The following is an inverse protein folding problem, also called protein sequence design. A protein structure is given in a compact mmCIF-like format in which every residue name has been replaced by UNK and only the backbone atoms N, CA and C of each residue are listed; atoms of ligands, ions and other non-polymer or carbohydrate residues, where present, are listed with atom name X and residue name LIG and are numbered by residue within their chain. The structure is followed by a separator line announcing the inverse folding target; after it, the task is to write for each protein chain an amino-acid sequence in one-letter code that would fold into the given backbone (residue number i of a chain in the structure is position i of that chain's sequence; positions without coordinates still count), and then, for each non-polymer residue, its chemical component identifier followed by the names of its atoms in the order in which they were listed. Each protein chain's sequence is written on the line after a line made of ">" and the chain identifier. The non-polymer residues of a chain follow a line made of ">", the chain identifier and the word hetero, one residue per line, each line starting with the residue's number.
data_IF_307660111154
#
_entry.id   IF_307660111154
#
_cell.length_a   1.000
_cell.length_b   1.000
_cell.length_c   1.000
_cell.angle_alpha   90.00
_cell.angle_beta   90.00
_cell.angle_gamma   90.00
#
_symmetry.space_group_name_H-M   'P 1'
#
loop_
_entity.id
_entity.type
_entity.pdbx_description
1 polymer ?
#
# COMPACT_ATOMS: atom_id res chain seq x y z
N UNK A 1 -3.83 -20.30 13.16
CA UNK A 1 -4.74 -19.52 12.46
C UNK A 1 -6.01 -20.11 13.07
N UNK A 2 -6.10 -21.34 13.41
CA UNK A 2 -7.41 -22.35 13.72
C UNK A 2 -8.01 -21.57 14.86
N UNK A 3 -7.19 -21.42 15.63
CA UNK A 3 -8.00 -20.57 17.38
C UNK A 3 -8.55 -19.12 16.64
N UNK A 4 -7.78 -18.31 15.91
CA UNK A 4 -8.31 -17.07 15.30
C UNK A 4 -9.83 -17.34 14.51
N UNK A 5 -10.01 -18.19 13.84
CA UNK A 5 -11.23 -18.56 13.71
C UNK A 5 -12.13 -18.85 14.21
N UNK A 6 -11.62 -19.98 15.01
CA UNK A 6 -13.05 -19.77 16.26
C UNK A 6 -13.25 -18.69 16.89
N UNK A 7 -12.48 -17.83 17.67
CA UNK A 7 -12.67 -16.83 18.29
C UNK A 7 -13.09 -15.84 17.78
N UNK A 8 -13.14 -15.64 16.31
CA UNK A 8 -13.74 -14.42 15.52
C UNK A 8 -15.21 -15.15 15.12
N UNK A 9 -15.57 -16.43 15.37
CA UNK A 9 -16.98 -16.89 15.34
C UNK A 9 -17.30 -16.90 13.61
N UNK A 10 -16.02 -17.35 12.57
CA UNK A 10 -16.22 -17.03 11.43
C UNK A 10 -16.85 -18.83 10.71
N UNK A 11 -18.52 -18.32 10.48
CA UNK A 11 -19.22 -19.19 9.51
C UNK A 11 -18.82 -20.44 8.68
N UNK A 12 -17.94 -19.83 7.39
CA UNK A 12 -17.26 -20.74 6.89
C UNK A 12 -16.33 -21.09 7.02
N UNK A 13 -16.29 -22.54 6.74
CA UNK A 13 -15.70 -23.76 6.72
C UNK A 13 -14.35 -23.32 6.63
N UNK A 14 -12.87 -23.55 8.03
CA UNK A 14 -11.68 -22.99 7.97
C UNK A 14 -10.51 -23.59 7.04
N UNK A 15 -10.59 -24.33 6.10
CA UNK A 15 -9.88 -24.40 5.13
C UNK A 15 -10.09 -23.48 3.88
N UNK A 16 -11.48 -23.38 3.29
CA UNK A 16 -11.46 -21.97 2.53
C UNK A 16 -11.72 -20.96 2.46
N UNK A 17 -11.83 -20.74 4.42
CA UNK A 17 -11.50 -18.96 4.74
C UNK A 17 -10.30 -18.55 4.67
N UNK A 18 -9.15 -19.68 5.44
CA UNK A 18 -7.44 -18.85 5.31
C UNK A 18 -7.58 -19.28 4.12
N UNK A 19 -7.79 -20.30 3.59
CA UNK A 19 -6.97 -19.99 1.59
C UNK A 19 -7.69 -19.08 1.01
N UNK A 20 -8.62 -18.25 1.04
CA UNK A 20 -9.68 -17.23 0.54
C UNK A 20 -8.68 -16.30 1.39
N UNK A 21 -8.49 -15.75 2.41
CA UNK A 21 -8.27 -14.66 3.25
C UNK A 21 -6.35 -14.47 2.68
N UNK A 22 -5.50 -15.44 2.94
CA UNK A 22 -4.28 -15.43 2.07
C UNK A 22 -4.62 -14.65 0.68
N UNK A 23 -5.06 -15.51 -0.12
CA UNK A 23 -5.34 -14.37 -1.46
C UNK A 23 -5.69 -13.42 -1.80
N UNK A 24 -7.13 -12.95 -1.20
CA UNK A 24 -7.21 -11.81 -1.28
C UNK A 24 -6.69 -10.72 -0.69
N UNK A 25 -6.11 -11.13 0.30
CA UNK A 25 -5.20 -9.41 1.45
C UNK A 25 -3.21 -9.86 0.89
N UNK A 26 -3.10 -10.92 0.17
CA UNK A 26 -1.61 -11.11 -0.48
C UNK A 26 -0.68 -11.13 0.82
N UNK A 27 -1.11 -12.05 1.62
CA UNK A 27 -0.70 -12.71 2.78
C UNK A 27 0.59 -13.53 2.17
N UNK A 28 2.07 -13.03 2.40
CA UNK A 28 3.34 -14.16 2.24
C UNK A 28 3.62 -15.60 3.10
N UNK A 29 4.01 -16.42 2.65
CA UNK A 29 4.49 -17.72 2.95
C UNK A 29 5.74 -17.07 3.22
N UNK A 30 6.38 -17.59 4.68
CA UNK A 30 7.15 -16.91 5.61
C UNK A 30 7.62 -15.81 5.74
N UNK A 31 6.78 -15.07 5.65
CA UNK A 31 6.74 -13.66 6.46
C UNK A 31 5.25 -13.79 7.26
N UNK A 32 4.49 -13.56 6.76
CA UNK A 32 2.94 -13.94 7.45
C UNK A 32 2.23 -15.23 7.90
N UNK A 33 2.88 -16.07 7.58
CA UNK A 33 2.25 -17.65 7.85
C UNK A 33 3.58 -18.34 7.54
N UNK A 34 3.01 -19.90 7.96
CA UNK A 34 3.93 -21.11 7.16
C UNK A 34 2.95 -21.95 7.66
N UNK A 35 3.05 -22.79 6.55
CA UNK A 35 2.08 -23.85 6.63
C UNK A 35 2.68 -25.00 7.07
N UNK A 36 2.68 -25.96 7.75
CA UNK A 36 2.60 -27.53 8.43
C UNK A 36 1.72 -28.38 8.13
N UNK A 37 2.20 -29.60 7.01
CA UNK A 37 1.78 -30.53 7.06
C UNK A 37 1.76 -31.40 8.23
N UNK A 38 1.54 -32.31 8.72
CA UNK A 38 1.07 -33.19 9.36
C UNK A 38 0.13 -34.24 8.85
N UNK A 39 0.31 -35.82 9.60
CA UNK A 39 -0.62 -36.63 9.03
C UNK A 39 -1.40 -37.07 9.99
N UNK A 40 -2.57 -36.62 9.92
CA UNK A 40 -4.11 -37.11 10.75
C UNK A 40 -3.83 -38.40 11.50
N UNK A 41 -4.06 -38.35 12.88
CA UNK A 41 -4.38 -39.59 13.55
C UNK A 41 -5.61 -40.08 12.73
N UNK A 42 -5.92 -41.72 12.38
CA UNK A 42 -6.78 -42.24 12.08
C UNK A 42 -7.44 -42.33 13.43
N UNK A 43 -9.15 -42.38 13.14
CA UNK A 43 -10.28 -42.41 14.15
C UNK A 43 -10.42 -43.57 14.76
N UNK A 44 -9.90 -44.27 15.63
CA UNK A 44 -9.98 -45.56 16.55
C UNK A 44 -11.21 -46.14 16.17
N UNK A 45 -12.70 -45.60 16.25
CA UNK A 45 -13.77 -45.65 16.00
C UNK A 45 -14.09 -46.93 14.36
N UNK A 46 -13.59 -45.83 13.69
CA UNK A 46 -14.08 -46.14 12.18
C UNK A 46 -13.08 -46.92 11.62
N UNK A 47 -13.27 -48.00 11.33
CA UNK A 47 -12.76 -49.24 10.32
C UNK A 47 -12.24 -48.43 8.92
N UNK A 48 -12.89 -47.80 8.40
CA UNK A 48 -12.45 -46.44 7.29
C UNK A 48 -11.92 -45.76 7.46
N UNK A 49 -11.44 -45.41 8.33
CA UNK A 49 -10.52 -44.08 8.71
C UNK A 49 -9.04 -44.28 8.58
N UNK A 50 -8.47 -43.18 7.71
CA UNK A 50 -6.96 -43.25 7.11
C UNK A 50 -6.52 -42.11 7.24
N UNK A 51 -5.04 -42.22 7.36
CA UNK A 51 -4.53 -41.73 7.97
C UNK A 51 -4.59 -40.59 6.51
N UNK A 52 -5.01 -39.05 7.07
CA UNK A 52 -4.93 -38.04 5.78
C UNK A 52 -3.89 -36.78 6.08
N UNK A 53 -3.48 -36.56 4.61
CA UNK A 53 -2.55 -34.82 5.47
C UNK A 53 -3.70 -33.53 5.63
N UNK A 54 -3.14 -33.53 6.83
CA UNK A 54 -3.90 -32.44 7.12
C UNK A 54 -2.70 -31.04 6.96
N UNK A 55 -3.53 -30.26 6.72
CA UNK A 55 -2.79 -28.99 6.81
C UNK A 55 -3.29 -27.74 8.57
N UNK A 56 -2.13 -27.25 8.64
CA UNK A 56 -2.16 -25.97 9.91
C UNK A 56 -1.51 -24.97 9.37
N UNK A 57 -1.96 -24.23 10.10
CA UNK A 57 -1.80 -22.45 9.00
C UNK A 57 -1.18 -21.77 10.59
N UNK A 58 0.22 -21.64 11.07
CA UNK A 58 0.73 -21.35 11.75
C UNK A 58 0.70 -19.68 11.17
N UNK A 59 0.14 -18.77 12.00
CA UNK A 59 0.28 -16.95 11.75
C UNK A 59 1.06 -16.50 12.83
N UNK A 60 1.27 -15.34 12.19
CA UNK A 60 2.11 -14.15 12.90
C UNK A 60 0.95 -13.47 13.14
N UNK A 61 0.93 -13.00 14.97
CA UNK A 61 0.08 -12.24 15.81
C UNK A 61 -0.18 -10.50 14.81
N UNK A 62 0.80 -10.51 14.12
CA UNK A 62 0.14 -9.36 12.53
C UNK A 62 -1.19 -9.47 12.04
N UNK A 63 -0.88 -10.47 11.03
CA UNK A 63 -1.74 -11.66 10.11
C UNK A 63 -3.06 -11.39 11.04
N UNK A 64 -2.42 -11.75 12.38
CA UNK A 64 -4.02 -12.49 13.11
C UNK A 64 -4.73 -11.12 13.25
N UNK A 65 -4.17 -10.06 13.84
CA UNK A 65 -4.56 -8.65 13.34
C UNK A 65 -5.23 -8.09 12.82
N UNK A 66 -4.69 -8.21 11.22
CA UNK A 66 -5.21 -7.59 10.23
C UNK A 66 -6.69 -8.62 10.11
N UNK A 67 -6.31 -9.78 9.91
CA UNK A 67 -7.82 -10.80 9.77
C UNK A 67 -8.83 -10.63 10.60
N UNK A 68 -8.57 -10.08 12.19
CA UNK A 68 -9.35 -9.91 12.77
C UNK A 68 -9.98 -7.95 12.71
N UNK A 69 -9.59 -7.29 12.59
CA UNK A 69 -10.04 -6.29 11.61
C UNK A 69 -10.60 -6.33 10.65
N UNK A 70 -10.58 -7.06 9.28
CA UNK A 70 -11.14 -6.84 8.32
C UNK A 70 -12.94 -8.22 8.44
N UNK A 71 -12.51 -8.56 9.51
CA UNK A 71 -13.90 -9.77 9.34
C UNK A 71 -14.65 -8.49 9.84
N UNK A 72 -16.23 -9.66 9.61
CA UNK A 72 -17.26 -8.60 9.83
C UNK A 72 -17.80 -9.52 10.78
N UNK A 73 -17.23 -9.58 12.32
CA UNK A 73 -17.83 -10.74 13.32
C UNK A 73 -18.13 -9.37 14.06
N UNK A 74 -18.53 -9.88 15.34
CA UNK A 74 -18.57 -8.86 16.73
C UNK A 74 -17.33 -8.69 17.13
N UNK A 75 -16.95 -9.80 17.35
CA UNK A 75 -15.55 -9.75 17.86
C UNK A 75 -14.53 -9.52 17.03
N UNK A 76 -14.02 -9.54 15.74
CA UNK A 76 -13.72 -8.24 14.58
C UNK A 76 -14.30 -6.96 14.83
N UNK A 77 -15.31 -6.80 15.50
CA UNK A 77 -15.19 -5.35 15.62
C UNK A 77 -14.90 -5.05 16.93
N UNK A 78 -14.92 -5.56 18.13
CA UNK A 78 -14.14 -5.37 19.34
C UNK A 78 -12.94 -5.27 19.05
N UNK A 79 -12.43 -5.77 18.45
CA UNK A 79 -11.12 -5.90 18.29
C UNK A 79 -10.69 -4.12 17.48
N UNK A 80 -11.03 -4.22 16.51
CA UNK A 80 -11.25 -2.71 15.67
C UNK A 80 -11.57 -1.75 16.93
N UNK A 81 -12.49 -1.39 17.86
CA UNK A 81 -12.66 -0.85 18.78
C UNK A 81 -11.50 -0.74 19.59
N UNK A 82 -11.05 -1.92 19.79
CA UNK A 82 -9.30 -1.76 20.97
C UNK A 82 -8.12 -0.85 19.96
N UNK A 83 -8.24 -1.20 18.81
CA UNK A 83 -7.38 -0.72 17.93
C UNK A 83 -7.48 0.80 17.95
N UNK A 84 -8.65 1.15 18.11
CA UNK A 84 -8.97 2.80 17.38
C UNK A 84 -8.47 3.40 19.23
N UNK A 85 -9.01 3.00 20.29
CA UNK A 85 -8.38 3.30 21.24
C UNK A 85 -7.16 2.98 21.80
N UNK A 86 -6.23 2.28 21.46
CA UNK A 86 -5.06 2.44 21.84
C UNK A 86 -4.30 3.01 20.68
N UNK A 87 -4.64 3.76 19.56
CA UNK A 87 -4.38 4.80 19.26
C UNK A 87 -4.89 6.01 19.88
N UNK A 88 -5.75 6.68 20.15
CA UNK A 88 -6.21 8.10 20.84
C UNK A 88 -5.11 7.92 22.21
N UNK A 89 -5.06 6.76 22.96
CA UNK A 89 -4.08 6.66 23.80
C UNK A 89 -2.84 6.93 23.59
N UNK A 90 -2.22 6.41 22.68
CA UNK A 90 -0.57 6.78 22.30
C UNK A 90 -0.78 8.36 21.66
N UNK A 91 -1.78 8.75 20.93
CA UNK A 91 -2.47 10.33 20.55
C UNK A 91 -2.10 11.27 21.74
N UNK A 92 -2.54 10.70 23.22
CA UNK A 92 -2.45 11.07 24.20
C UNK A 92 -0.92 11.23 24.76
N UNK A 93 -0.24 9.84 24.95
CA UNK A 93 1.00 9.68 25.67
C UNK A 93 1.90 10.60 24.67
N UNK A 94 1.99 10.51 23.42
CA UNK A 94 2.89 10.65 22.15
C UNK A 94 2.37 11.51 21.49
N UNK A 95 1.93 12.51 21.24
CA UNK A 95 1.64 13.26 20.32
C UNK A 95 2.13 14.01 19.11
N UNK A 96 3.72 13.55 19.54
CA UNK A 96 5.17 13.93 17.95
C UNK A 96 4.84 12.82 17.62
N UNK A 97 5.09 11.59 18.14
CA UNK A 97 4.98 9.87 17.30
C UNK A 97 3.74 10.23 16.84
N UNK A 98 2.51 10.08 17.56
CA UNK A 98 1.21 9.91 16.82
C UNK A 98 1.06 10.88 15.70
N UNK A 99 1.69 12.06 15.45
CA UNK A 99 1.56 12.79 14.39
C UNK A 99 2.67 12.47 13.21
N UNK A 100 3.72 11.77 13.22
CA UNK A 100 4.85 11.42 12.53
C UNK A 100 3.91 10.16 11.80
N UNK A 101 3.61 9.09 12.43
CA UNK A 101 2.63 8.02 12.29
C UNK A 101 1.44 8.13 11.33
N UNK A 102 1.14 9.16 11.38
CA UNK A 102 -0.44 9.60 10.65
C UNK A 102 0.61 10.51 9.41
N UNK A 103 1.12 11.20 9.67
CA UNK A 103 2.12 11.66 8.51
C UNK A 103 2.35 10.75 7.25
N UNK A 104 2.98 9.73 7.78
CA UNK A 104 3.52 8.55 6.92
C UNK A 104 2.26 7.92 6.29
N UNK A 105 1.29 7.33 7.10
CA UNK A 105 0.06 7.05 6.62
C UNK A 105 -0.69 7.85 5.97
N UNK A 106 -0.80 8.99 6.18
CA UNK A 106 -1.16 10.28 5.24
C UNK A 106 -0.70 10.35 3.52
N UNK A 107 0.47 9.85 3.87
CA UNK A 107 1.70 10.39 2.66
C UNK A 107 1.41 8.56 1.65
N UNK A 108 1.33 7.90 2.64
CA UNK A 108 0.77 6.50 1.52
C UNK A 108 -0.12 6.61 0.89
N UNK A 109 -1.23 6.79 1.64
CA UNK A 109 -3.01 6.99 1.08
C UNK A 109 -2.66 7.80 -0.18
N UNK A 110 -2.08 9.26 0.03
CA UNK A 110 -2.34 10.49 -1.11
C UNK A 110 -1.57 10.20 -2.22
N UNK A 111 -0.27 9.25 -1.92
CA UNK A 111 0.22 8.91 -3.42
C UNK A 111 -0.73 8.21 -4.35
N UNK A 112 -1.43 6.98 -3.91
CA UNK A 112 -2.42 5.94 -4.58
C UNK A 112 -3.44 7.31 -4.87
N UNK A 113 -3.84 8.34 -4.84
CA UNK A 113 -5.09 8.73 -5.26
C UNK A 113 -4.61 10.12 -6.53
N UNK A 114 -3.60 10.11 -6.81
CA UNK A 114 -3.81 11.55 -7.72
C UNK A 114 -2.65 10.94 -9.29
N UNK A 115 -2.45 9.46 -9.51
CA UNK A 115 -1.91 9.07 -10.36
C UNK A 115 -2.80 8.24 -11.41
N UNK A 116 -4.33 7.75 -10.72
CA UNK A 116 -5.23 7.49 -11.53
C UNK A 116 -6.27 8.93 -12.53
N UNK A 117 -6.56 10.14 -11.57
CA UNK A 117 -6.65 11.40 -11.92
C UNK A 117 -6.01 11.87 -12.89
N UNK A 118 -4.52 11.59 -12.57
CA UNK A 118 -3.70 12.00 -13.59
C UNK A 118 -3.45 11.55 -14.96
N UNK A 119 -3.84 10.54 -15.15
CA UNK A 119 -3.73 9.25 -16.47
C UNK A 119 -5.12 10.43 -17.19
N UNK A 120 -6.32 9.77 -16.20
CA UNK A 120 -7.73 10.45 -16.96
C UNK A 120 -7.57 11.60 -18.02
N UNK A 121 -7.01 12.95 -16.61
CA UNK A 121 -6.58 14.07 -17.59
C UNK A 121 -5.45 14.32 -18.87
N UNK A 122 -4.53 13.32 -18.71
CA UNK A 122 -3.76 13.50 -20.47
C UNK A 122 -4.38 12.33 -21.39
N UNK A 123 -5.14 11.43 -21.19
CA UNK A 123 -6.05 10.66 -21.58
C UNK A 123 -7.22 11.95 -22.24
N UNK A 124 -8.09 12.85 -21.69
CA UNK A 124 -8.98 13.59 -22.07
C UNK A 124 -8.23 14.32 -22.96
N UNK A 125 -6.77 14.93 -22.59
CA UNK A 125 -5.93 16.23 -23.11
C UNK A 125 -5.72 16.00 -24.78
N UNK A 126 -5.58 13.94 -24.83
CA UNK A 126 -5.05 13.78 -25.91
C UNK A 126 -5.78 13.27 -26.92
N UNK A 127 -7.40 13.67 -26.14
CA UNK A 127 -8.92 12.98 -26.93
C UNK A 127 -8.75 14.27 -27.57
N UNK A 128 -8.78 15.78 -27.07
CA UNK A 128 -9.41 16.45 -27.68
C UNK A 128 -8.15 16.77 -28.71
N UNK A 129 -7.04 16.79 -28.88
CA UNK A 129 -6.01 16.65 -29.75
C UNK A 129 -6.13 15.92 -30.99
N UNK A 130 -7.74 14.78 -30.95
CA UNK A 130 -7.41 13.76 -31.92
C UNK A 130 -6.49 12.82 -31.52
N UNK A 131 -6.06 12.55 -30.86
CA UNK A 131 -4.88 11.29 -30.53
C UNK A 131 -5.76 10.31 -29.37
N UNK A 132 -5.12 8.82 -30.29
CA UNK A 132 -5.56 8.33 -29.20
C UNK A 132 -4.25 8.00 -27.73
N UNK A 133 -4.77 7.53 -26.67
CA UNK A 133 -3.65 7.35 -26.17
C UNK A 133 -3.39 6.23 -25.55
N UNK A 134 -1.86 5.76 -25.45
CA UNK A 134 -1.30 4.45 -25.91
C UNK A 134 -0.71 4.42 -24.14
N UNK A 135 -0.46 3.84 -24.04
CA UNK A 135 0.61 2.91 -22.46
C UNK A 135 1.32 3.27 -22.23
N UNK A 136 2.35 3.30 -22.85
CA UNK A 136 3.51 3.76 -23.05
C UNK A 136 3.67 5.78 -22.93
N UNK A 137 2.93 6.34 -22.84
CA UNK A 137 2.33 8.05 -22.59
C UNK A 137 2.14 7.85 -21.06
N UNK A 138 1.41 7.11 -20.42
CA UNK A 138 1.30 6.93 -18.56
C UNK A 138 2.85 6.58 -18.44
N UNK A 139 3.56 5.74 -18.76
CA UNK A 139 4.80 5.00 -18.44
C UNK A 139 5.79 6.40 -18.41
N UNK A 140 5.58 7.47 -19.68
CA UNK A 140 6.51 8.50 -19.76
C UNK A 140 5.93 9.54 -19.20
N UNK A 141 4.78 9.82 -18.62
CA UNK A 141 4.58 10.95 -17.54
C UNK A 141 5.15 10.26 -15.87
N UNK A 142 4.65 8.68 -16.05
CA UNK A 142 5.40 8.73 -14.24
C UNK A 142 6.54 8.84 -14.40
N UNK A 143 7.27 8.58 -15.35
CA UNK A 143 8.78 8.50 -15.34
C UNK A 143 9.59 9.82 -15.13
N UNK A 144 8.83 10.71 -16.03
CA UNK A 144 9.20 12.44 -15.69
C UNK A 144 9.35 12.19 -14.24
N UNK A 145 7.74 12.41 -13.32
CA UNK A 145 8.18 12.65 -12.25
C UNK A 145 8.60 11.76 -11.27
N UNK A 146 8.70 10.86 -11.50
CA UNK A 146 9.79 9.70 -10.80
C UNK A 146 10.73 10.23 -10.73
N UNK A 147 11.76 10.28 -12.39
CA UNK A 147 12.95 11.47 -12.26
C UNK A 147 13.28 12.46 -11.60
N UNK A 148 12.09 13.53 -11.47
CA UNK A 148 12.34 14.97 -10.33
C UNK A 148 12.17 14.31 -9.24
N UNK A 149 11.59 13.26 -8.64
CA UNK A 149 11.42 13.30 -7.05
C UNK A 149 12.79 12.37 -6.90
N UNK A 150 13.61 11.53 -7.74
CA UNK A 150 14.21 10.25 -7.37
C UNK A 150 15.62 10.47 -8.41
N UNK A 151 15.93 11.58 -7.95
CA UNK A 151 17.11 12.15 -8.78
C UNK A 151 17.98 12.14 -10.21
N UNK A 152 16.92 11.85 -10.43
CA UNK A 152 17.13 11.60 -12.23
C UNK A 152 16.59 10.33 -12.97
N UNK A 153 16.26 9.35 -11.68
CA UNK A 153 16.11 7.85 -11.73
C UNK A 153 14.83 7.70 -12.45
N UNK A 154 14.31 6.63 -13.12
CA UNK A 154 13.28 5.94 -12.57
C UNK A 154 12.67 5.33 -11.82
N UNK A 155 11.78 5.12 -11.35
CA UNK A 155 11.18 4.16 -10.69
C UNK A 155 11.64 2.87 -10.12
N UNK A 156 11.75 2.22 -11.65
CA UNK A 156 12.63 1.06 -11.65
C UNK A 156 13.81 1.07 -11.64
N UNK A 157 14.88 1.98 -12.32
CA UNK A 157 16.55 2.25 -12.10
C UNK A 157 16.12 2.35 -10.39
N UNK A 158 15.76 3.09 -9.75
CA UNK A 158 16.03 3.61 -8.42
C UNK A 158 15.98 1.71 -7.04
N UNK A 159 14.44 1.52 -7.54
CA UNK A 159 14.53 0.01 -6.77
C UNK A 159 15.55 -0.67 -7.14
N UNK A 160 16.21 -0.93 -8.11
CA UNK A 160 17.18 -2.05 -8.49
C UNK A 160 18.20 -1.33 -7.99
N UNK A 161 18.54 0.24 -7.63
CA UNK A 161 19.75 0.69 -7.07
C UNK A 161 20.04 0.63 -5.60
N UNK A 162 18.36 -0.09 -5.01
CA UNK A 162 18.18 0.09 -3.85
C UNK A 162 17.82 -1.44 -3.06
N UNK A 163 18.45 -2.16 -4.29
CA UNK A 163 17.81 -3.89 -3.86
C UNK A 163 16.75 -4.17 -3.18
N UNK A 164 15.49 -3.67 -3.96
CA UNK A 164 13.92 -3.71 -3.49
C UNK A 164 13.65 -4.63 -4.27
N UNK A 165 12.64 -5.81 -4.00
CA UNK A 165 11.88 -6.72 -4.54
C UNK A 165 10.15 -6.00 -4.13
N UNK A 166 9.59 -5.39 -5.65
CA UNK A 166 8.33 -5.13 -5.48
C UNK A 166 8.02 -3.59 -5.92
N UNK A 167 6.73 -3.18 -5.44
CA UNK A 167 6.40 -2.13 -6.40
C UNK A 167 7.31 -0.69 -5.49
N UNK A 168 8.35 0.05 -6.25
CA UNK A 168 9.06 1.09 -6.24
C UNK A 168 8.47 1.83 -4.69
N UNK A 169 6.86 2.43 -5.31
CA UNK A 169 6.29 3.98 -4.12
C UNK A 169 6.43 2.93 -2.37
N UNK A 170 6.10 1.92 -2.51
CA UNK A 170 6.02 1.48 -1.18
C UNK A 170 7.16 0.97 -0.05
N UNK A 171 8.01 1.37 -0.90
CA UNK A 171 9.56 1.64 -0.08
C UNK A 171 10.30 3.55 -0.13
N UNK A 172 9.07 3.97 -0.87
CA UNK A 172 9.52 5.58 -0.97
C UNK A 172 9.81 6.08 0.66
N UNK A 173 10.06 6.98 1.11
CA UNK A 173 9.99 7.36 2.18
C UNK A 173 9.42 8.71 2.21
N UNK A 174 8.57 9.05 3.15
CA UNK A 174 7.38 10.21 3.50
C UNK A 174 7.41 11.17 2.40
N UNK A 175 9.02 11.72 2.68
CA UNK A 175 9.54 13.20 1.63
C UNK A 175 8.84 12.82 0.17
N UNK A 176 9.24 11.80 -0.03
CA UNK A 176 9.74 11.20 -1.44
C UNK A 176 7.94 10.81 -2.06
N UNK A 177 7.36 10.29 -1.21
CA UNK A 177 6.02 10.52 -1.59
C UNK A 177 4.88 11.38 -1.45
N UNK A 178 5.21 12.19 -0.40
CA UNK A 178 4.38 13.64 -0.69
C UNK A 178 5.12 14.97 -1.78
N UNK A 179 6.46 14.65 -1.85
CA UNK A 179 6.78 15.10 -3.19
C UNK A 179 5.94 14.81 -4.38
N UNK A 180 5.59 13.21 -4.49
CA UNK A 180 5.20 12.45 -5.63
C UNK A 180 4.18 13.46 -6.11
N UNK A 181 3.09 13.16 -4.87
CA UNK A 181 1.57 13.31 -4.77
C UNK A 181 1.44 14.98 -5.21
N UNK A 182 2.47 15.58 -4.94
CA UNK A 182 2.24 16.97 -5.24
C UNK A 182 2.57 17.40 -6.89
N UNK A 183 3.46 16.82 -7.30
CA UNK A 183 3.78 17.06 -8.71
C UNK A 183 2.77 16.22 -9.45
N UNK A 184 2.26 15.20 -9.10
CA UNK A 184 1.30 14.22 -9.54
C UNK A 184 -0.59 15.11 -9.80
N UNK A 185 -0.34 15.92 -8.76
CA UNK A 185 -1.35 16.98 -8.42
C UNK A 185 -1.42 18.21 -9.53
N UNK A 186 0.23 18.30 -9.35
CA UNK A 186 0.39 19.71 -10.05
C UNK A 186 0.05 19.59 -11.86
N UNK A 187 0.84 18.38 -12.09
CA UNK A 187 0.80 17.87 -13.30
C UNK A 187 -0.68 17.74 -13.91
N UNK A 188 -1.48 17.75 -13.05
CA UNK A 188 -3.03 17.57 -13.76
C UNK A 188 -3.60 18.78 -14.77
N UNK A 189 -3.01 19.52 -13.10
CA UNK A 189 -3.42 20.89 -13.29
C UNK A 189 -2.82 21.70 -14.72
N UNK A 190 -1.31 21.16 -14.98
CA UNK A 190 -1.14 21.62 -16.19
C UNK A 190 -1.63 21.01 -17.47
N UNK A 191 -1.65 20.04 -17.68
CA UNK A 191 -2.36 19.33 -18.59
C UNK A 191 -3.30 19.98 -18.83
N UNK A 192 -4.54 20.14 -17.58
CA UNK A 192 -5.74 21.02 -18.19
C UNK A 192 -5.57 22.34 -18.75
N UNK A 193 -4.60 23.02 -18.49
CA UNK A 193 -4.15 23.93 -18.89
C UNK A 193 -4.02 24.19 -20.24
N UNK A 194 -3.68 22.73 -21.26
CA UNK A 194 -3.19 22.40 -22.46
C UNK A 194 -1.90 22.86 -22.59
N UNK A 195 -0.80 22.59 -21.35
CA UNK A 195 0.37 22.87 -21.28
C UNK A 195 1.27 21.53 -22.53
N UNK A 196 2.25 21.26 -23.31
CA UNK A 196 2.55 20.17 -23.83
C UNK A 196 3.62 19.50 -22.94
N UNK A 197 4.28 19.01 -23.14
CA UNK A 197 5.23 17.55 -22.03
C UNK A 197 6.32 18.09 -21.86
N UNK A 198 6.97 18.66 -22.57
CA UNK A 198 8.32 20.23 -22.36
C UNK A 198 7.76 21.22 -21.41
N UNK A 199 6.70 21.63 -22.22
CA UNK A 199 6.69 23.56 -20.53
C UNK A 199 6.01 22.36 -19.33
N UNK A 200 5.41 20.94 -19.11
CA UNK A 200 5.12 20.29 -17.85
C UNK A 200 6.00 20.11 -17.54
N UNK A 201 7.18 19.38 -17.94
CA UNK A 201 8.40 19.17 -17.34
C UNK A 201 9.74 20.80 -16.87
N UNK A 202 9.33 21.61 -17.37
CA UNK A 202 10.34 22.56 -17.02
C UNK A 202 9.53 23.28 -15.85
N UNK A 203 8.39 23.32 -16.02
CA UNK A 203 7.36 23.81 -15.10
C UNK A 203 7.34 23.31 -13.55
N UNK A 204 7.50 21.29 -13.67
CA UNK A 204 7.11 20.61 -12.78
C UNK A 204 9.14 20.74 -11.95
N UNK A 205 9.93 20.75 -12.56
CA UNK A 205 11.14 20.69 -12.26
C UNK A 205 11.41 22.15 -10.92
N UNK A 206 10.60 23.18 -11.61
CA UNK A 206 10.88 24.32 -10.99
C UNK A 206 10.40 24.26 -9.52
N UNK A 207 8.69 23.94 -9.63
CA UNK A 207 7.65 23.71 -8.72
C UNK A 207 8.27 22.80 -7.41
N UNK A 208 9.03 21.49 -8.12
CA UNK A 208 9.60 20.74 -6.89
C UNK A 208 11.08 21.36 -6.10
N UNK A 209 11.94 22.44 -7.01
CA UNK A 209 12.91 22.93 -6.17
C UNK A 209 12.41 24.03 -5.20
N UNK A 210 11.05 24.74 -5.93
CA UNK A 210 10.52 25.42 -4.59
C UNK A 210 9.94 24.76 -3.90
N UNK A 211 9.19 23.40 -3.99
CA UNK A 211 8.85 22.69 -2.67
C UNK A 211 9.42 22.06 -1.52
N UNK A 212 10.72 21.79 -2.51
CA UNK A 212 12.02 21.07 -1.41
C UNK A 212 12.46 22.52 -0.61
N UNK A 213 13.10 23.72 -0.94
CA UNK A 213 13.47 25.01 -0.57
C UNK A 213 13.29 25.08 0.95
N UNK A 214 11.03 24.89 0.55
CA UNK A 214 10.22 25.77 1.35
C UNK A 214 10.38 24.18 3.06
N UNK A 215 10.97 23.24 2.34
CA UNK A 215 10.35 21.97 3.26
C UNK A 215 11.86 21.79 4.38
N UNK A 216 13.42 22.39 3.60
CA UNK A 216 14.41 22.69 4.15
C UNK A 216 14.33 23.74 5.53
N UNK A 217 13.57 24.75 4.93
CA UNK A 217 13.01 25.96 5.48
C UNK A 217 12.29 25.19 6.61
N UNK A 218 11.36 25.12 6.64
CA UNK A 218 10.65 24.14 7.94
C UNK A 218 11.27 23.64 8.92
N UNK A 219 12.59 22.44 8.12
CA UNK A 219 12.88 21.75 8.94
C UNK A 219 13.93 22.59 9.91
N UNK A 220 15.00 23.44 9.74
CA UNK A 220 15.57 24.23 10.33
C UNK A 220 15.57 25.19 11.25
N UNK A 221 13.48 25.35 11.42
CA UNK A 221 13.42 26.43 12.72
C UNK A 221 12.59 25.33 13.54
N UNK A 222 12.83 24.27 13.44
CA UNK A 222 12.66 23.23 14.83
C UNK A 222 13.47 22.82 15.20
#
# INVERSE_FOLDING_TARGET
>A
ARALHKALGVGRVFRSWIKGRIEEYGFTEGVDYEVVEYLSRPDPVSAKSRQQTALEYIITVNMAKELAMVERTEQGRAVRQYFIKCEEELHKVAPVRSAALRRELKARITVASYFKPMCAALEAYRAELGKNTLQHHYTTEANMLARIVLGGMTAKQWAQANGITGEPRDHMSTLQLEHLSYLEQSNITLIELGQDYHQRKAELIRLSQRWLARRMEENSHV
#
